data_IF_969804978393
#
_entry.id   IF_969804978393
#
_cell.length_a   1.000
_cell.length_b   1.000
_cell.length_c   1.000
_cell.angle_alpha   90.00
_cell.angle_beta   90.00
_cell.angle_gamma   90.00
#
_symmetry.space_group_name_H-M   'P 1'
#
loop_
_entity.id
_entity.type
_entity.pdbx_description
1 polymer ?
#
# COMPACT_ATOMS: atom_id res chain seq x y z
N UNK A 1 21.42 -17.02 -22.04
CA UNK A 1 23.00 -16.48 -21.52
C UNK A 1 23.07 -16.44 -19.75
N UNK A 2 21.43 -16.56 -19.36
CA UNK A 2 21.49 -16.47 -17.71
C UNK A 2 22.34 -17.98 -17.33
N UNK A 3 23.77 -18.51 -16.51
CA UNK A 3 24.05 -19.47 -16.15
C UNK A 3 25.33 -19.38 -17.03
N UNK A 4 25.56 -18.61 -17.68
CA UNK A 4 27.35 -18.87 -18.22
C UNK A 4 28.51 -18.22 -17.74
N UNK A 5 27.87 -17.12 -17.02
CA UNK A 5 28.84 -16.59 -15.79
C UNK A 5 29.54 -17.31 -14.86
N UNK A 6 30.69 -16.57 -14.76
CA UNK A 6 31.98 -17.97 -13.74
C UNK A 6 31.30 -17.45 -12.17
N UNK A 7 31.28 -18.08 -11.83
CA UNK A 7 31.00 -17.80 -9.92
C UNK A 7 31.03 -16.36 -9.16
N UNK A 8 32.15 -16.32 -9.78
CA UNK A 8 32.58 -14.78 -8.76
C UNK A 8 32.15 -13.71 -9.90
N UNK A 9 31.55 -13.76 -10.64
CA UNK A 9 30.70 -13.06 -11.52
C UNK A 9 29.08 -12.97 -10.92
N UNK A 10 28.81 -13.74 -10.33
CA UNK A 10 27.66 -13.68 -10.19
C UNK A 10 27.65 -13.46 -8.45
N UNK A 11 28.64 -13.57 -7.70
CA UNK A 11 28.87 -13.43 -6.56
C UNK A 11 29.59 -11.39 -6.66
N UNK A 12 29.65 -10.93 -7.05
CA UNK A 12 29.79 -9.49 -7.77
C UNK A 12 28.76 -9.02 -8.37
N UNK A 13 27.88 -9.79 -8.97
CA UNK A 13 26.13 -9.23 -9.08
C UNK A 13 25.47 -9.11 -7.91
N UNK A 14 25.69 -10.16 -7.19
CA UNK A 14 24.72 -10.24 -5.88
C UNK A 14 25.48 -9.12 -4.84
N UNK A 15 26.52 -9.12 -4.80
CA UNK A 15 26.94 -7.54 -3.86
C UNK A 15 26.56 -6.66 -4.30
N UNK A 16 26.81 -6.42 -5.49
CA UNK A 16 26.35 -4.94 -6.19
C UNK A 16 24.51 -4.42 -5.81
N UNK A 17 23.91 -5.87 -6.35
CA UNK A 17 22.63 -5.83 -5.87
C UNK A 17 22.06 -5.18 -4.67
N UNK A 18 22.46 -5.94 -3.25
CA UNK A 18 22.56 -5.67 -2.06
C UNK A 18 23.15 -4.40 -1.63
N UNK A 19 24.10 -3.79 -2.29
CA UNK A 19 25.25 -2.81 -1.76
C UNK A 19 24.08 -1.35 -2.77
N UNK A 20 23.60 -1.72 -3.37
CA UNK A 20 22.68 -0.79 -4.38
C UNK A 20 21.30 -0.70 -3.76
N UNK A 21 20.74 -1.45 -3.46
CA UNK A 21 20.01 -1.06 -2.29
C UNK A 21 20.45 -0.56 -1.11
N UNK A 22 20.94 -1.09 -0.87
CA UNK A 22 21.45 -0.93 0.61
C UNK A 22 22.18 1.06 0.84
N UNK A 23 22.96 1.32 -0.55
CA UNK A 23 22.96 2.49 -0.84
C UNK A 23 21.99 3.39 -1.09
N UNK A 24 20.73 3.19 -1.76
CA UNK A 24 19.66 3.66 -2.51
C UNK A 24 18.49 4.12 -1.12
N UNK A 25 18.46 3.22 0.08
CA UNK A 25 17.70 3.08 1.02
C UNK A 25 18.65 4.24 2.53
N UNK A 26 19.73 4.26 2.55
CA UNK A 26 20.78 5.01 2.85
C UNK A 26 20.01 6.33 2.89
N UNK A 27 20.25 7.01 0.93
CA UNK A 27 19.89 8.43 0.29
C UNK A 27 18.66 8.47 0.82
N UNK A 28 17.68 7.45 0.38
CA UNK A 28 15.93 7.45 0.49
C UNK A 28 15.74 8.38 1.96
N UNK A 29 16.33 7.62 2.96
CA UNK A 29 16.01 8.25 4.32
C UNK A 29 16.92 9.67 4.70
N UNK A 30 17.86 10.34 3.95
CA UNK A 30 18.39 11.68 4.39
C UNK A 30 17.55 12.18 3.35
N UNK A 31 17.53 12.03 1.74
CA UNK A 31 16.50 12.52 1.04
C UNK A 31 14.78 13.40 1.42
N UNK A 32 14.10 12.25 2.31
CA UNK A 32 13.34 12.20 3.05
C UNK A 32 13.20 13.60 3.93
N UNK A 33 14.36 13.22 4.96
CA UNK A 33 14.45 13.89 5.87
C UNK A 33 14.51 15.92 4.99
N UNK A 34 15.39 15.94 4.07
CA UNK A 34 15.63 17.16 3.48
C UNK A 34 14.53 17.70 2.78
N UNK A 35 13.98 16.69 2.14
CA UNK A 35 12.80 17.29 1.16
C UNK A 35 12.08 17.56 2.28
N UNK A 36 11.57 17.44 2.85
CA UNK A 36 10.25 17.44 3.86
C UNK A 36 10.78 18.76 4.64
N UNK A 37 11.70 18.95 5.23
CA UNK A 37 12.80 20.32 5.52
C UNK A 37 11.88 21.15 4.68
N UNK A 38 12.27 21.29 3.47
CA UNK A 38 12.46 22.13 2.77
C UNK A 38 10.57 22.41 2.36
N UNK A 39 9.47 21.15 2.24
CA UNK A 39 8.51 21.69 2.19
C UNK A 39 8.21 22.47 3.42
N UNK A 40 8.28 22.24 4.57
CA UNK A 40 8.02 23.10 5.91
C UNK A 40 9.04 24.25 5.92
N UNK A 41 9.66 24.73 5.22
CA UNK A 41 10.39 25.91 5.29
C UNK A 41 11.45 26.14 6.29
N UNK A 42 11.90 24.56 6.66
CA UNK A 42 13.58 24.21 7.31
C UNK A 42 14.09 23.73 6.83
N UNK A 43 15.60 23.93 7.60
CA UNK A 43 16.66 22.94 7.48
C UNK A 43 16.87 21.86 7.70
N UNK A 44 16.47 20.92 6.77
CA UNK A 44 17.01 19.84 7.05
C UNK A 44 18.72 18.89 7.62
N UNK A 45 18.53 18.04 7.85
CA UNK A 45 20.14 17.34 8.40
C UNK A 45 21.11 18.26 8.18
N UNK A 46 21.99 18.41 8.62
CA UNK A 46 23.34 19.38 7.54
C UNK A 46 24.59 19.10 8.33
N UNK A 47 24.72 18.03 9.68
CA UNK A 47 25.91 18.43 10.20
C UNK A 47 26.80 17.27 9.47
N UNK A 48 26.28 16.18 10.01
CA UNK A 48 27.25 15.10 9.30
C UNK A 48 27.23 14.59 8.27
N UNK A 49 28.85 14.62 7.28
CA UNK A 49 29.48 14.75 6.32
C UNK A 49 29.00 15.90 4.88
N UNK A 50 29.56 16.02 3.62
CA UNK A 50 29.09 16.82 2.95
C UNK A 50 27.33 16.93 2.79
N UNK A 51 26.70 17.73 3.41
CA UNK A 51 25.79 18.72 3.19
C UNK A 51 24.37 17.51 4.04
N UNK A 52 24.88 16.73 4.81
CA UNK A 52 24.54 16.12 5.95
C UNK A 52 23.97 14.72 5.39
N UNK A 53 24.91 14.38 4.18
CA UNK A 53 24.70 12.86 3.45
C UNK A 53 24.67 11.43 4.40
N UNK A 54 25.53 11.92 5.41
CA UNK A 54 25.85 10.90 5.80
C UNK A 54 25.28 10.66 7.49
N UNK A 55 24.17 10.94 7.73
CA UNK A 55 22.98 11.31 8.47
C UNK A 55 22.64 10.07 9.09
N UNK A 56 22.33 9.18 7.96
CA UNK A 56 21.37 7.64 8.19
C UNK A 56 22.58 6.84 8.13
N UNK A 57 23.83 7.16 7.78
CA UNK A 57 24.89 5.91 8.40
C UNK A 57 24.86 6.53 9.45
N UNK A 58 25.33 7.20 10.23
CA UNK A 58 25.14 7.93 11.50
C UNK A 58 24.28 7.09 12.29
N UNK A 59 22.91 7.22 12.24
CA UNK A 59 22.11 7.02 12.69
C UNK A 59 21.77 5.04 12.66
N UNK A 60 22.30 4.43 11.98
CA UNK A 60 22.45 3.60 11.72
C UNK A 60 23.74 3.11 12.66
N UNK A 61 24.98 3.29 12.35
CA UNK A 61 25.72 3.05 13.84
C UNK A 61 25.22 3.68 15.31
N UNK A 62 24.24 4.60 15.14
CA UNK A 62 23.88 4.94 16.67
C UNK A 62 23.05 3.87 17.14
N UNK A 63 21.95 3.55 16.36
CA UNK A 63 21.26 2.05 16.51
C UNK A 63 22.18 1.06 16.84
N UNK A 64 23.32 0.40 16.37
CA UNK A 64 24.02 -0.80 16.77
C UNK A 64 24.41 -0.81 17.89
N UNK A 65 24.96 0.36 18.06
CA UNK A 65 25.98 0.70 19.52
C UNK A 65 25.21 0.83 21.08
N UNK A 66 23.40 1.13 20.62
CA UNK A 66 22.41 1.48 21.70
C UNK A 66 22.54 -0.18 22.16
N UNK A 67 21.51 0.05 23.39
CA UNK A 67 21.65 -1.20 24.00
C UNK A 67 20.39 -1.98 23.58
N UNK A 68 20.53 -2.80 23.86
CA UNK A 68 19.31 -4.85 23.46
C UNK A 68 18.49 -4.90 24.38
N UNK A 69 17.24 -4.33 24.23
CA UNK A 69 16.28 -4.65 25.37
C UNK A 69 15.53 -6.12 24.75
N UNK A 70 15.72 -6.93 25.59
CA UNK A 70 14.65 -8.20 25.35
C UNK A 70 13.99 -8.02 26.65
N UNK A 71 12.52 -8.10 26.22
CA UNK A 71 10.93 -8.10 27.24
C UNK A 71 11.48 -9.50 27.98
N UNK A 72 10.73 -9.67 29.16
CA UNK A 72 11.26 -10.84 30.25
C UNK A 72 10.05 -11.80 29.55
N UNK A 73 9.15 -11.38 28.93
CA UNK A 73 7.75 -12.46 28.35
C UNK A 73 7.67 -12.38 27.08
N UNK A 74 8.79 -12.26 26.12
CA UNK A 74 9.16 -12.69 25.22
C UNK A 74 9.60 -14.16 24.63
N UNK A 75 8.98 -14.83 23.48
CA UNK A 75 10.09 -15.86 23.26
C UNK A 75 11.03 -15.38 22.36
N UNK A 76 11.93 -15.48 23.03
CA UNK A 76 13.26 -15.22 22.34
C UNK A 76 13.69 -15.60 21.10
N UNK A 77 13.47 -16.90 21.12
CA UNK A 77 13.52 -17.40 19.34
C UNK A 77 13.06 -16.89 18.24
N UNK A 78 11.70 -16.56 18.59
CA UNK A 78 11.32 -15.84 17.35
C UNK A 78 11.44 -14.67 17.51
N UNK A 79 11.06 -13.56 18.79
CA UNK A 79 11.58 -12.30 18.83
C UNK A 79 13.20 -11.79 18.16
N UNK A 80 13.98 -13.05 18.17
CA UNK A 80 15.07 -12.50 16.87
C UNK A 80 14.84 -13.53 15.64
N UNK A 81 14.57 -14.33 15.03
CA UNK A 81 13.86 -14.72 14.22
C UNK A 81 12.79 -13.50 13.32
N UNK A 82 12.26 -13.02 14.24
CA UNK A 82 10.80 -12.28 13.17
C UNK A 82 11.90 -11.20 12.03
N UNK A 83 12.41 -9.71 13.14
CA UNK A 83 13.44 -8.74 12.01
C UNK A 83 13.87 -9.45 10.91
N UNK A 84 14.74 -10.95 10.95
CA UNK A 84 15.38 -11.54 9.52
C UNK A 84 14.77 -12.32 8.51
N UNK A 85 13.22 -12.80 9.48
CA UNK A 85 12.08 -13.27 8.14
C UNK A 85 11.50 -11.79 7.37
N UNK A 86 11.61 -10.75 7.94
CA UNK A 86 10.81 -9.18 7.37
C UNK A 86 11.99 -9.08 6.50
N UNK A 87 13.32 -8.93 7.12
CA UNK A 87 14.44 -8.36 6.07
C UNK A 87 15.10 -9.37 4.67
N UNK A 88 15.35 -9.76 4.83
CA UNK A 88 16.12 -11.44 4.20
C UNK A 88 14.88 -11.45 3.06
N UNK A 89 13.79 -11.60 2.92
CA UNK A 89 13.11 -11.61 1.69
C UNK A 89 12.69 -10.29 1.07
N UNK A 90 12.88 -9.21 1.49
CA UNK A 90 12.82 -8.01 1.00
C UNK A 90 14.00 -7.50 0.05
N UNK A 91 15.59 -7.88 0.66
CA UNK A 91 16.52 -7.91 0.05
C UNK A 91 16.24 -9.05 -1.91
N UNK A 92 15.82 -10.19 -1.10
CA UNK A 92 15.88 -11.72 -2.11
C UNK A 92 14.83 -10.82 -3.69
N UNK A 93 13.91 -10.24 -3.19
CA UNK A 93 12.99 -9.48 -4.09
C UNK A 93 13.81 -9.13 -5.43
N UNK A 94 14.71 -7.60 -4.90
CA UNK A 94 15.70 -6.94 -5.75
C UNK A 94 16.20 -7.93 -7.25
N UNK A 95 16.59 -9.49 -6.76
CA UNK A 95 17.05 -9.83 -7.89
C UNK A 95 16.87 -10.23 -9.55
N UNK A 96 15.55 -10.23 -9.56
CA UNK A 96 14.86 -10.44 -10.59
C UNK A 96 14.45 -9.22 -11.60
N UNK A 97 14.85 -8.21 -10.49
CA UNK A 97 14.61 -7.06 -11.32
C UNK A 97 15.91 -6.70 -12.82
N UNK A 98 15.54 -6.36 -14.18
CA UNK A 98 16.97 -6.05 -14.83
C UNK A 98 17.11 -4.43 -14.85
N UNK A 99 18.37 -4.35 -14.64
CA UNK A 99 18.91 -2.90 -14.94
C UNK A 99 19.27 -2.43 -16.23
N UNK A 100 19.36 -3.02 -16.96
CA UNK A 100 19.80 -3.56 -18.53
C UNK A 100 18.92 -4.41 -19.18
N UNK A 101 19.27 -4.54 -20.63
CA UNK A 101 18.71 -5.03 -21.58
C UNK A 101 19.42 -6.71 -21.47
N UNK A 102 17.99 -7.70 -21.94
CA UNK A 102 18.79 -9.13 -21.52
C UNK A 102 20.31 -8.97 -22.60
N UNK A 103 19.85 -8.49 -23.97
CA UNK A 103 20.70 -8.34 -24.71
C UNK A 103 22.08 -7.70 -24.95
N UNK A 104 22.10 -6.73 -24.06
CA UNK A 104 23.13 -5.85 -23.79
C UNK A 104 24.40 -6.50 -22.91
N UNK A 105 25.37 -6.45 -23.94
CA UNK A 105 26.35 -7.41 -23.18
C UNK A 105 27.43 -6.09 -22.67
N UNK A 106 27.45 -5.66 -21.18
CA UNK A 106 28.59 -5.05 -20.47
C UNK A 106 29.33 -5.78 -20.09
N UNK A 107 30.65 -5.60 -20.61
CA UNK A 107 32.04 -5.50 -20.12
C UNK A 107 32.34 -5.51 -18.74
N UNK A 108 32.30 -6.48 -18.05
CA UNK A 108 32.74 -6.50 -16.45
C UNK A 108 34.11 -6.90 -16.16
N UNK A 109 35.30 -6.59 -16.11
CA UNK A 109 36.66 -6.99 -16.07
C UNK A 109 36.94 -8.08 -17.01
N UNK A 110 36.59 -7.44 -18.28
CA UNK A 110 36.88 -8.29 -19.64
C UNK A 110 35.77 -9.55 -19.88
N UNK A 111 34.54 -9.52 -18.75
CA UNK A 111 33.68 -10.76 -19.18
C UNK A 111 32.20 -9.87 -19.78
N UNK A 112 31.61 -10.07 -20.82
CA UNK A 112 30.89 -9.91 -21.20
C UNK A 112 29.43 -10.09 -20.38
N UNK A 113 28.75 -9.55 -19.69
CA UNK A 113 27.41 -10.20 -19.24
C UNK A 113 26.13 -8.91 -18.96
N UNK A 114 25.22 -9.84 -18.89
CA UNK A 114 24.04 -8.99 -18.27
C UNK A 114 23.91 -8.28 -17.38
N UNK A 115 23.08 -6.90 -17.34
CA UNK A 115 22.82 -6.39 -16.03
C UNK A 115 22.06 -6.78 -15.29
N UNK A 116 21.75 -7.89 -15.23
CA UNK A 116 20.27 -8.48 -14.44
C UNK A 116 21.30 -9.71 -13.32
N UNK A 117 21.27 -10.02 -12.49
CA UNK A 117 21.46 -11.29 -11.63
C UNK A 117 21.00 -12.48 -11.98
N UNK A 118 19.45 -12.51 -12.37
CA UNK A 118 18.71 -13.83 -12.62
C UNK A 118 17.40 -13.45 -13.27
N UNK A 119 17.48 -13.91 -14.46
CA UNK A 119 16.05 -14.09 -15.20
C UNK A 119 15.27 -14.90 -14.93
N UNK A 120 14.26 -14.94 -13.75
CA UNK A 120 13.16 -15.97 -14.15
C UNK A 120 11.96 -15.90 -14.73
N UNK A 121 11.51 -17.16 -15.13
CA UNK A 121 10.03 -16.95 -16.08
C UNK A 121 8.73 -16.90 -15.66
N UNK A 122 8.74 -16.79 -14.19
CA UNK A 122 7.96 -16.34 -13.12
C UNK A 122 8.47 -15.32 -11.90
N UNK A 123 9.36 -14.74 -12.84
CA UNK A 123 9.43 -13.53 -11.81
C UNK A 123 8.72 -12.78 -11.05
N UNK A 124 7.72 -12.15 -11.80
CA UNK A 124 7.00 -11.83 -10.67
C UNK A 124 6.67 -12.38 -9.53
N UNK A 125 5.87 -13.44 -9.84
CA UNK A 125 5.30 -14.10 -8.72
C UNK A 125 6.16 -14.92 -7.47
N UNK A 126 8.00 -14.64 -8.04
CA UNK A 126 9.09 -14.65 -7.19
C UNK A 126 8.47 -13.51 -6.31
N UNK A 127 8.46 -12.47 -6.66
CA UNK A 127 8.64 -10.92 -5.77
C UNK A 127 7.32 -11.37 -5.40
N UNK A 128 6.29 -11.53 -5.47
CA UNK A 128 5.13 -11.55 -4.77
C UNK A 128 5.25 -12.61 -3.62
N UNK A 129 5.47 -13.53 -3.96
CA UNK A 129 6.25 -15.03 -2.77
C UNK A 129 7.11 -14.14 -1.64
N UNK A 130 7.98 -13.52 -1.98
CA UNK A 130 9.19 -13.25 -1.61
C UNK A 130 8.78 -11.92 -0.41
N UNK A 131 7.45 -11.11 -0.99
CA UNK A 131 6.76 -10.07 -0.46
C UNK A 131 5.84 -10.71 0.75
N UNK A 132 5.40 -11.94 0.69
CA UNK A 132 3.96 -12.25 1.16
C UNK A 132 5.03 -13.05 2.15
N UNK A 133 6.27 -13.74 2.15
CA UNK A 133 7.30 -14.00 3.81
C UNK A 133 7.39 -13.14 4.60
N UNK A 134 7.55 -11.56 4.25
CA UNK A 134 8.23 -10.75 4.63
C UNK A 134 6.74 -10.53 5.78
N UNK A 135 6.16 -10.41 5.47
CA UNK A 135 4.15 -10.76 6.48
C UNK A 135 4.49 -10.69 7.35
N UNK A 136 4.94 -12.51 7.45
CA UNK A 136 4.87 -13.54 8.42
C UNK A 136 6.06 -12.25 9.20
N UNK A 137 7.34 -11.90 9.16
CA UNK A 137 8.10 -11.41 9.32
C UNK A 137 7.49 -10.31 11.22
N UNK A 138 6.31 -9.68 10.19
CA UNK A 138 5.64 -8.56 11.38
C UNK A 138 4.51 -8.87 12.18
N UNK A 139 3.88 -10.50 11.79
CA UNK A 139 3.55 -10.91 12.49
C UNK A 139 3.94 -11.39 13.51
N UNK A 140 4.67 -12.38 13.44
CA UNK A 140 5.79 -13.01 14.47
C UNK A 140 6.90 -12.05 15.14
N UNK A 141 6.99 -10.71 15.02
CA UNK A 141 7.12 -9.79 15.80
C UNK A 141 6.19 -9.26 16.84
N UNK A 142 5.48 -9.39 16.41
CA UNK A 142 3.96 -8.78 17.16
C UNK A 142 3.48 -9.62 18.10
N UNK A 143 3.49 -10.77 17.59
CA UNK A 143 3.05 -12.23 18.54
C UNK A 143 4.56 -12.45 19.80
N UNK A 144 5.41 -12.79 19.18
CA UNK A 144 6.86 -12.61 20.15
C UNK A 144 7.19 -12.28 21.35
N UNK A 145 6.59 -10.60 21.27
CA UNK A 145 6.57 -9.66 21.74
C UNK A 145 6.21 -9.87 23.62
N UNK A 146 5.17 -10.85 23.46
CA UNK A 146 4.47 -11.36 24.86
C UNK A 146 3.72 -9.88 25.13
N UNK A 147 3.02 -8.64 24.45
CA UNK A 147 2.19 -7.86 24.96
C UNK A 147 0.82 -7.33 23.72
N UNK A 148 0.31 -6.50 24.50
CA UNK A 148 -1.51 -7.00 23.35
C UNK A 148 -1.21 -5.92 22.73
N UNK A 149 -0.76 -4.93 22.60
CA UNK A 149 -0.16 -3.64 22.15
C UNK A 149 0.77 -4.48 20.48
N UNK A 150 1.42 -4.82 20.66
CA UNK A 150 2.44 -5.33 19.75
C UNK A 150 1.67 -6.68 18.90
N UNK A 151 0.60 -7.17 19.81
CA UNK A 151 0.25 -8.03 18.54
C UNK A 151 -1.05 -7.79 17.97
N UNK A 152 -1.93 -7.00 18.64
CA UNK A 152 -3.06 -6.03 17.97
C UNK A 152 -2.06 -5.06 16.64
N UNK A 153 -1.05 -4.06 17.05
CA UNK A 153 -0.17 -3.42 15.94
C UNK A 153 -0.30 -4.66 14.76
N UNK A 154 0.60 -6.01 15.06
CA UNK A 154 0.88 -6.84 14.10
C UNK A 154 0.24 -7.43 13.20
N UNK A 155 -1.28 -7.80 14.04
CA UNK A 155 -2.56 -8.47 12.72
C UNK A 155 -3.18 -7.04 12.04
N UNK A 156 -3.37 -5.78 12.61
CA UNK A 156 -3.46 -4.71 11.61
C UNK A 156 -2.58 -4.46 10.62
N UNK A 157 -1.55 -4.92 10.97
CA UNK A 157 -0.22 -4.58 9.62
C UNK A 157 -0.56 -5.75 8.55
N UNK A 158 -0.75 -7.23 9.18
CA UNK A 158 -1.02 -7.79 8.58
C UNK A 158 -2.12 -8.09 7.62
N UNK A 159 -3.19 -7.47 8.01
CA UNK A 159 -4.56 -7.54 7.62
C UNK A 159 -4.20 -5.91 6.34
N UNK A 160 -3.59 -5.36 6.54
CA UNK A 160 -3.09 -4.28 5.07
C UNK A 160 -2.53 -4.70 4.61
N UNK A 161 -1.46 -5.38 4.41
CA UNK A 161 -0.45 -5.98 3.68
C UNK A 161 -1.38 -6.76 2.59
N UNK A 162 -1.69 -7.78 3.30
CA UNK A 162 -2.66 -8.79 2.68
C UNK A 162 -3.67 -8.45 1.63
N UNK A 163 -4.18 -7.03 2.34
CA UNK A 163 -5.45 -7.03 1.23
C UNK A 163 -5.14 -5.73 -0.01
N UNK A 164 -3.96 -5.58 -0.03
CA UNK A 164 -3.26 -4.56 -0.84
C UNK A 164 -2.57 -5.47 -1.93
N UNK A 165 -1.85 -6.39 -1.31
CA UNK A 165 -0.81 -7.66 -2.21
C UNK A 165 -2.11 -8.25 -3.15
N UNK A 166 -3.62 -8.57 -2.83
CA UNK A 166 -4.42 -8.93 -3.73
C UNK A 166 -5.03 -8.09 -4.93
N UNK A 167 -4.89 -6.87 -4.32
CA UNK A 167 -5.13 -5.28 -5.71
C UNK A 167 -3.66 -5.55 -6.32
N UNK A 168 -2.59 -5.56 -5.75
CA UNK A 168 -1.48 -5.40 -6.83
C UNK A 168 -1.43 -6.80 -7.70
N UNK A 169 -1.39 -7.81 -7.20
CA UNK A 169 -1.71 -8.96 -8.01
C UNK A 169 -2.74 -9.24 -9.28
N UNK A 170 -3.40 -8.36 -8.90
CA UNK A 170 -4.35 -7.95 -10.13
C UNK A 170 -3.95 -7.06 -11.03
N UNK A 171 -3.13 -5.98 -10.11
CA UNK A 171 -2.83 -4.59 -11.43
C UNK A 171 -2.05 -5.86 -12.38
N UNK A 172 -0.85 -6.91 -11.72
CA UNK A 172 0.08 -7.43 -12.55
C UNK A 172 -0.43 -8.50 -13.34
N UNK A 173 -1.94 -8.77 -12.94
CA UNK A 173 -2.61 -9.84 -14.04
C UNK A 173 -3.15 -9.37 -15.33
N UNK A 174 -3.40 -8.09 -15.07
CA UNK A 174 -3.64 -7.37 -16.16
C UNK A 174 -2.03 -7.22 -17.34
N UNK A 175 -1.15 -6.98 -16.58
CA UNK A 175 0.18 -6.44 -17.15
C UNK A 175 0.55 -8.30 -18.22
N UNK A 176 0.28 -9.33 -17.36
CA UNK A 176 0.84 -10.43 -17.77
C UNK A 176 -0.27 -10.63 -19.26
N UNK A 177 -1.77 -10.54 -18.88
CA UNK A 177 -2.68 -10.65 -19.92
C UNK A 177 -1.77 -9.82 -21.63
N UNK A 178 -1.33 -8.38 -21.29
CA UNK A 178 -0.58 -7.53 -22.46
C UNK A 178 0.41 -7.91 -22.65
N UNK A 179 1.27 -8.49 -22.06
CA UNK A 179 2.72 -8.82 -22.00
C UNK A 179 2.94 -9.95 -22.54
N UNK A 180 1.78 -11.29 -22.08
CA UNK A 180 1.95 -12.64 -22.81
C UNK A 180 3.73 -13.47 -21.69
N UNK A 181 4.03 -12.67 -20.66
CA UNK A 181 4.77 -13.26 -19.89
C UNK A 181 4.98 -12.68 -18.46
N UNK A 182 5.19 -13.51 -17.54
CA UNK A 182 5.94 -13.15 -16.26
C UNK A 182 6.92 -13.07 -16.04
N UNK A 183 7.97 -12.54 -16.95
CA UNK A 183 9.37 -12.59 -16.59
C UNK A 183 9.73 -11.13 -16.82
N UNK A 184 10.83 -10.24 -16.14
CA UNK A 184 10.67 -9.03 -16.04
C UNK A 184 11.26 -8.91 -17.16
N UNK A 185 12.10 -9.39 -18.21
CA UNK A 185 13.05 -9.08 -19.13
C UNK A 185 12.02 -8.66 -20.03
N UNK A 186 11.29 -10.20 -20.11
CA UNK A 186 10.16 -9.96 -21.62
C UNK A 186 9.34 -8.67 -21.59
N UNK A 187 9.15 -8.31 -20.11
CA UNK A 187 7.83 -7.21 -19.93
C UNK A 187 8.39 -6.16 -20.59
N UNK A 188 9.66 -5.89 -19.64
CA UNK A 188 9.96 -4.54 -20.23
C UNK A 188 10.72 -4.95 -22.09
N UNK A 189 11.03 -5.75 -21.93
CA UNK A 189 11.01 -5.73 -23.77
C UNK A 189 9.65 -5.32 -24.63
N UNK A 190 8.72 -6.46 -24.32
CA UNK A 190 7.14 -5.67 -24.46
C UNK A 190 6.76 -4.76 -24.74
N UNK A 191 7.52 -3.42 -23.84
CA UNK A 191 6.99 -2.49 -23.84
C UNK A 191 8.12 -0.92 -24.67
N UNK A 192 8.81 -1.83 -25.78
CA UNK A 192 9.44 -0.96 -26.84
C UNK A 192 8.70 0.15 -27.46
N UNK A 193 7.36 -0.18 -28.05
CA UNK A 193 6.69 0.99 -28.55
C UNK A 193 6.24 2.25 -27.60
N UNK A 194 5.19 1.07 -26.76
CA UNK A 194 4.32 2.21 -25.56
C UNK A 194 4.32 1.55 -24.04
N UNK A 195 4.90 2.66 -23.12
CA UNK A 195 4.84 2.37 -21.75
C UNK A 195 3.82 1.55 -21.81
N UNK A 196 3.70 0.85 -20.29
CA UNK A 196 2.43 0.36 -20.01
C UNK A 196 1.68 1.37 -18.72
N UNK A 197 2.27 2.27 -18.33
CA UNK A 197 1.96 3.55 -18.32
C UNK A 197 0.07 4.07 -18.65
N UNK A 198 0.41 4.12 -19.84
CA UNK A 198 -0.37 4.48 -21.05
C UNK A 198 -1.33 3.57 -21.63
N UNK A 199 -0.86 2.54 -21.76
CA UNK A 199 -1.68 1.26 -22.18
C UNK A 199 -3.04 0.52 -21.18
N UNK A 200 -2.39 0.74 -19.91
CA UNK A 200 -2.98 0.20 -18.67
C UNK A 200 -3.16 1.33 -17.68
N UNK A 201 -3.80 2.18 -17.55
CA UNK A 201 -3.83 3.37 -16.26
C UNK A 201 -4.42 3.03 -15.45
N UNK A 202 -5.37 2.31 -15.32
CA UNK A 202 -6.46 1.60 -14.08
C UNK A 202 -5.35 1.00 -13.46
N UNK A 203 -4.60 -0.28 -13.82
CA UNK A 203 -3.90 -0.75 -13.22
C UNK A 203 -2.39 -0.10 -12.67
N UNK A 204 -1.94 0.88 -13.13
CA UNK A 204 -0.92 2.10 -12.66
C UNK A 204 -1.68 2.85 -11.65
N UNK A 205 -2.46 3.59 -11.23
CA UNK A 205 -2.77 3.40 -9.98
C UNK A 205 -3.75 2.51 -9.26
N UNK A 206 -4.34 1.46 -9.25
CA UNK A 206 -4.58 0.96 -8.26
C UNK A 206 -2.86 0.16 -7.94
N UNK A 207 -2.40 -0.27 -8.58
CA UNK A 207 -0.68 -0.32 -8.00
C UNK A 207 -0.20 0.68 -7.53
N UNK A 208 -0.08 1.78 -8.03
CA UNK A 208 0.76 2.53 -7.54
C UNK A 208 -0.22 3.11 -5.37
N UNK A 209 -1.67 3.06 -5.34
CA UNK A 209 -1.93 2.73 -4.25
C UNK A 209 -2.13 1.74 -3.09
N UNK A 210 -2.10 0.44 -4.23
CA UNK A 210 -1.59 -0.53 -3.65
C UNK A 210 -0.03 -0.85 -3.13
N UNK A 211 0.73 -0.25 -3.43
CA UNK A 211 2.58 -0.44 -3.42
C UNK A 211 2.55 0.57 -2.13
N UNK A 212 2.08 2.01 -1.70
CA UNK A 212 1.86 2.45 -0.54
C UNK A 212 1.47 1.96 0.36
N UNK A 213 0.02 1.41 0.47
CA UNK A 213 -0.29 0.61 1.52
C UNK A 213 0.51 -0.82 2.14
N UNK A 214 0.63 -1.31 1.08
CA UNK A 214 2.31 -2.68 1.24
C UNK A 214 3.40 -1.96 1.98
N UNK A 215 3.76 -1.08 1.91
CA UNK A 215 4.77 -0.05 2.45
C UNK A 215 4.45 0.29 3.80
N UNK A 216 3.65 -0.04 4.77
CA UNK A 216 2.70 1.27 5.61
C UNK A 216 3.56 2.11 5.85
N UNK A 217 3.66 3.12 4.52
CA UNK A 217 4.03 4.44 4.57
C UNK A 217 2.84 5.42 4.52
N UNK A 218 2.67 6.45 5.13
CA UNK A 218 1.90 7.38 5.35
C UNK A 218 1.13 7.82 3.77
N UNK A 219 -0.19 7.83 3.64
CA UNK A 219 -1.09 7.90 4.68
C UNK A 219 -1.60 6.82 5.32
N UNK A 220 -1.14 5.80 4.49
CA UNK A 220 -1.66 4.78 5.26
C UNK A 220 -0.35 3.70 6.37
N UNK A 221 0.19 4.40 7.25
CA UNK A 221 1.02 4.50 8.00
C UNK A 221 -0.10 3.84 9.52
N UNK A 222 -0.15 2.56 9.27
CA UNK A 222 -1.08 2.07 10.98
C UNK A 222 -0.23 1.96 12.16
N UNK A 223 1.29 1.30 11.86
CA UNK A 223 1.87 0.87 12.86
C UNK A 223 2.74 1.85 13.85
N UNK A 224 2.54 3.01 13.12
CA UNK A 224 3.22 4.18 13.67
C UNK A 224 2.43 5.12 13.82
N UNK A 225 1.47 4.95 14.16
CA UNK A 225 0.17 5.67 15.07
C UNK A 225 0.11 5.43 16.62
N UNK A 226 0.90 6.25 16.69
CA UNK A 226 1.18 6.51 18.38
C UNK A 226 -0.24 6.52 18.86
N UNK A 227 -1.40 7.84 18.11
CA UNK A 227 -2.46 7.62 18.80
C UNK A 227 -3.26 6.62 19.61
N UNK A 228 -3.24 5.55 18.40
CA UNK A 228 -4.08 4.03 18.45
C UNK A 228 -3.25 2.73 19.10
N UNK A 229 -2.46 2.89 19.14
CA UNK A 229 -1.43 1.29 19.44
C UNK A 229 -0.11 1.65 20.28
N UNK A 230 0.39 3.04 20.18
CA UNK A 230 1.93 3.52 20.90
C UNK A 230 2.53 3.43 19.78
N UNK A 231 3.44 1.94 19.52
CA UNK A 231 4.22 2.03 18.17
C UNK A 231 4.05 0.30 17.29
N UNK A 232 2.98 0.52 17.39
CA UNK A 232 2.48 -1.20 16.77
C UNK A 232 2.90 -2.33 17.13
N UNK A 233 3.70 -2.86 16.41
CA UNK A 233 4.55 -4.22 16.39
C UNK A 233 5.73 -3.67 16.74
N UNK A 234 6.74 -2.72 16.64
CA UNK A 234 8.09 -2.36 16.92
C UNK A 234 8.33 -2.00 18.75
N UNK A 235 6.78 -2.00 18.90
CA UNK A 235 6.68 -1.19 20.48
C UNK A 235 8.03 -1.66 21.61
N UNK A 236 8.13 -3.24 21.79
CA UNK A 236 8.88 -3.79 22.05
C UNK A 236 10.26 -4.05 21.62
N UNK A 237 10.55 -3.65 20.79
CA UNK A 237 11.76 -3.61 19.69
C UNK A 237 12.82 -2.49 19.73
N UNK A 238 14.11 -3.14 20.16
CA UNK A 238 15.21 -1.95 20.30
C UNK A 238 16.49 -2.50 19.84
N UNK A 239 17.04 -1.28 19.45
CA UNK A 239 18.58 -1.14 19.14
C UNK A 239 18.72 -1.80 17.44
N UNK A 240 19.44 -2.93 17.23
CA UNK A 240 19.79 -3.38 15.83
C UNK A 240 18.18 -4.18 15.34
N UNK A 241 17.34 -4.61 15.93
CA UNK A 241 16.55 -5.75 15.84
C UNK A 241 15.36 -4.55 15.34
N UNK A 242 14.93 -3.58 15.86
CA UNK A 242 14.32 -2.10 15.50
C UNK A 242 14.89 -1.42 13.94
N UNK A 243 15.93 -1.69 13.87
CA UNK A 243 17.11 -0.99 12.64
C UNK A 243 16.43 -2.21 11.40
N UNK A 244 16.29 -3.26 12.36
CA UNK A 244 16.41 -4.21 11.18
C UNK A 244 15.14 -4.39 10.36
N UNK A 245 13.89 -4.38 11.44
CA UNK A 245 12.18 -3.42 10.75
C UNK A 245 12.13 -2.13 9.88
N UNK A 246 12.71 -1.58 10.16
CA UNK A 246 12.99 -0.41 9.34
C UNK A 246 13.35 -0.51 8.07
N UNK A 247 14.68 -1.07 8.37
CA UNK A 247 15.37 -0.99 7.05
C UNK A 247 14.62 -2.24 5.91
N UNK A 248 13.75 -2.99 6.42
CA UNK A 248 12.66 -4.22 5.67
C UNK A 248 11.70 -3.17 4.89
N UNK A 249 11.45 -2.47 5.65
CA UNK A 249 10.36 -1.26 4.95
C UNK A 249 11.31 -0.62 4.38
N UNK A 250 11.79 0.20 4.27
CA UNK A 250 12.54 0.73 3.14
C UNK A 250 13.02 0.62 2.04
N UNK A 251 13.56 -1.23 1.92
CA UNK A 251 14.15 -2.19 1.40
C UNK A 251 12.56 -2.10 0.28
N UNK A 252 11.42 -3.03 1.12
CA UNK A 252 10.11 -2.94 0.50
C UNK A 252 9.98 -1.90 -0.40
N UNK A 253 9.77 -0.75 0.17
CA UNK A 253 9.71 1.00 -0.62
C UNK A 253 10.49 1.00 -2.18
N UNK A 254 12.01 0.69 -1.63
CA UNK A 254 12.51 0.55 -2.80
C UNK A 254 12.33 -0.30 -3.79
N UNK A 255 11.99 -2.13 -3.77
CA UNK A 255 11.33 -3.00 -4.25
C UNK A 255 9.93 -3.09 -5.28
N UNK A 256 9.37 -2.19 -4.51
CA UNK A 256 8.01 -1.83 -5.06
C UNK A 256 8.25 -0.92 -5.75
N UNK A 257 8.81 -0.10 -5.89
CA UNK A 257 9.13 1.45 -6.61
C UNK A 257 9.99 0.77 -8.14
N UNK A 258 10.49 -0.58 -7.70
CA UNK A 258 11.47 -0.99 -8.62
C UNK A 258 10.14 -1.77 -9.72
N UNK A 259 9.92 -2.40 -9.29
CA UNK A 259 8.49 -3.23 -9.85
C UNK A 259 7.78 -1.94 -10.65
N UNK A 260 7.43 -1.33 -10.41
CA UNK A 260 6.92 -0.01 -11.05
C UNK A 260 7.38 0.58 -12.07
N UNK A 261 8.45 0.59 -11.91
CA UNK A 261 9.54 0.98 -13.01
C UNK A 261 9.65 -0.09 -14.02
N UNK A 262 9.92 -1.21 -13.94
CA UNK A 262 10.15 -2.44 -14.26
C UNK A 262 8.22 -3.21 -15.20
N UNK A 263 7.00 -2.80 -14.44
CA UNK A 263 6.01 -3.42 -15.31
C UNK A 263 5.37 -2.26 -16.11
N UNK A 264 5.30 -0.84 -15.71
CA UNK A 264 5.00 0.35 -16.05
C UNK A 264 5.21 1.28 -17.00
N UNK A 265 6.65 1.71 -16.51
CA UNK A 265 7.36 2.58 -16.88
C UNK A 265 8.45 2.16 -17.90
N UNK A 266 8.42 1.29 -18.17
CA UNK A 266 9.23 0.50 -19.53
C UNK A 266 11.14 0.25 -18.82
N UNK A 267 10.73 -0.17 -17.52
CA UNK A 267 12.26 -0.32 -16.90
C UNK A 267 13.52 0.48 -17.23
N UNK A 268 14.31 -0.30 -17.48
CA UNK A 268 15.48 0.56 -18.33
C UNK A 268 15.54 1.17 -19.47
N UNK A 269 14.57 0.92 -20.40
CA UNK A 269 14.71 1.82 -21.35
C UNK A 269 14.38 3.69 -21.54
N UNK A 270 15.16 4.37 -22.01
CA UNK A 270 14.97 5.94 -21.74
C UNK A 270 13.59 6.10 -22.59
N UNK A 271 13.41 7.03 -21.54
CA UNK A 271 11.37 7.67 -21.64
C UNK A 271 12.00 8.38 -23.13
N UNK A 272 10.21 8.32 -23.89
CA UNK A 272 10.21 9.41 -24.90
C UNK A 272 10.14 10.96 -24.50
N UNK A 273 10.72 12.25 -25.14
CA UNK A 273 11.08 11.53 -26.70
C UNK A 273 12.69 11.02 -26.44
N UNK A 274 13.58 11.38 -25.90
CA UNK A 274 15.21 11.19 -25.45
C UNK A 274 15.13 9.71 -26.72
N UNK A 275 14.72 8.76 -26.43
CA UNK A 275 14.83 7.22 -27.49
C UNK A 275 14.84 7.91 -28.43
N UNK A 276 13.74 8.51 -28.99
CA UNK A 276 13.46 8.75 -30.44
C UNK A 276 15.00 9.64 -31.38
N UNK A 277 15.71 10.84 -30.49
CA UNK A 277 16.51 11.55 -30.64
C UNK A 277 17.96 10.94 -30.64
N UNK A 278 18.10 9.83 -29.38
CA UNK A 278 19.31 9.50 -29.45
C UNK A 278 19.34 7.86 -29.21
N UNK A 279 19.93 7.37 -30.41
CA UNK A 279 19.59 5.73 -30.64
C UNK A 279 20.46 5.01 -29.58
N UNK A 280 21.43 6.17 -29.08
CA UNK A 280 22.44 4.88 -28.09
C UNK A 280 22.02 5.34 -26.70
N UNK A 281 20.60 5.86 -26.54
CA UNK A 281 20.12 5.98 -25.01
C UNK A 281 19.92 4.52 -23.93
N UNK A 282 20.03 3.52 -25.24
CA UNK A 282 19.72 2.45 -24.35
C UNK A 282 21.07 1.54 -24.91
N UNK A 283 22.04 1.68 -24.86
CA UNK A 283 23.47 0.69 -25.00
C UNK A 283 23.99 1.59 -23.71
N UNK A 284 25.07 -0.09 -23.21
CA UNK A 284 26.22 0.48 -22.63
C UNK A 284 25.85 0.60 -21.24
N UNK A 285 25.94 2.22 -20.54
CA UNK A 285 25.59 2.22 -18.41
C UNK A 285 24.45 3.24 -18.69
N UNK A 286 24.13 3.60 -19.79
CA UNK A 286 23.02 4.67 -20.06
C UNK A 286 21.62 4.00 -19.33
N UNK A 287 21.46 2.68 -19.67
CA UNK A 287 20.03 1.96 -18.98
C UNK A 287 19.82 2.10 -17.39
N UNK A 288 21.33 1.73 -16.61
CA UNK A 288 20.59 2.00 -15.62
C UNK A 288 21.05 3.18 -15.08
N UNK A 289 20.95 4.23 -15.67
CA UNK A 289 21.20 5.69 -15.62
C UNK A 289 19.35 6.08 -15.23
N UNK A 290 19.05 5.87 -16.27
CA UNK A 290 17.41 6.02 -16.83
C UNK A 290 16.62 5.30 -15.86
N UNK A 291 17.00 3.99 -15.43
CA UNK A 291 16.26 2.76 -14.16
C UNK A 291 16.53 3.46 -13.31
N UNK A 292 17.61 3.92 -12.88
CA UNK A 292 18.50 4.89 -11.42
C UNK A 292 17.30 6.62 -11.25
N UNK A 293 17.45 6.78 -12.35
CA UNK A 293 16.40 8.21 -12.20
C UNK A 293 14.90 7.87 -12.04
N UNK A 294 14.32 6.67 -12.80
CA UNK A 294 13.00 6.41 -12.67
C UNK A 294 12.27 5.67 -11.08
N UNK A 295 12.86 5.12 -10.65
CA UNK A 295 13.46 5.35 -9.46
C UNK A 295 13.26 6.08 -8.16
N UNK A 296 14.07 6.89 -8.63
CA UNK A 296 14.16 8.45 -7.89
C UNK A 296 12.82 8.89 -7.92
N UNK A 297 12.41 9.15 -9.54
CA UNK A 297 11.09 10.00 -9.26
C UNK A 297 9.91 9.45 -8.64
N UNK A 298 10.01 8.14 -8.58
CA UNK A 298 8.78 7.16 -7.29
C UNK A 298 9.35 7.50 -6.28
N UNK A 299 10.46 6.89 -5.58
CA UNK A 299 10.54 7.48 -4.20
C UNK A 299 10.37 8.79 -3.71
N UNK A 300 10.99 9.95 -4.49
CA UNK A 300 10.38 11.50 -4.53
C UNK A 300 8.99 11.03 -4.49
N UNK A 301 8.15 10.80 -4.80
CA UNK A 301 6.25 10.46 -4.78
C UNK A 301 5.77 10.24 -4.15
N UNK A 302 6.57 9.09 -3.11
CA UNK A 302 6.49 8.59 -1.57
C UNK A 302 6.73 9.88 -0.60
N UNK A 303 7.70 10.21 -0.80
CA UNK A 303 8.03 11.82 0.13
C UNK A 303 6.71 12.65 0.00
N UNK A 304 6.87 13.11 -1.36
CA UNK A 304 5.46 13.87 -1.52
C UNK A 304 4.31 13.87 -0.89
N UNK A 305 4.01 12.37 -1.20
CA UNK A 305 2.39 12.35 -0.31
C UNK A 305 2.93 11.91 0.61
N UNK A 306 3.55 11.29 1.56
CA UNK A 306 4.01 11.88 2.76
C UNK A 306 3.12 12.95 3.38
N UNK A 307 4.02 14.31 2.65
CA UNK A 307 3.78 15.19 3.10
C UNK A 307 2.92 15.84 2.51
N UNK A 308 2.01 15.85 1.64
CA UNK A 308 0.63 16.12 1.50
C UNK A 308 -0.77 15.64 1.66
N UNK A 309 -0.61 14.14 2.04
CA UNK A 309 -1.98 13.29 2.01
C UNK A 309 -2.30 13.59 3.88
N UNK A 310 -3.41 13.49 4.23
CA UNK A 310 -3.85 13.38 5.69
C UNK A 310 -3.60 11.94 5.51
N UNK A 311 -3.42 11.16 6.95
CA UNK A 311 -3.15 10.09 7.24
C UNK A 311 -5.04 9.50 6.94
N UNK A 312 -4.85 8.11 6.76
CA UNK A 312 -6.44 7.63 6.99
C UNK A 312 -6.59 6.88 8.12
N UNK A 313 -7.85 6.67 8.47
CA UNK A 313 -8.14 6.03 9.77
C UNK A 313 -8.32 4.18 8.95
N UNK A 314 -8.02 3.41 9.84
CA UNK A 314 -8.25 1.57 9.51
C UNK A 314 -9.14 1.32 9.34
N UNK A 315 -10.37 1.67 9.53
CA UNK A 315 -12.17 1.49 8.48
C UNK A 315 -11.92 2.39 7.34
N UNK A 316 -11.21 3.31 6.86
CA UNK A 316 -11.83 3.71 5.69
C UNK A 316 -10.98 2.90 4.75
N UNK A 317 -9.58 2.58 5.14
CA UNK A 317 -8.51 2.36 4.28
C UNK A 317 -8.97 0.70 4.26
N UNK A 318 -9.24 0.17 4.90
CA UNK A 318 -9.81 -1.12 4.77
C UNK A 318 -11.10 -1.45 3.54
N UNK A 319 -11.97 -0.18 3.99
CA UNK A 319 -13.06 -0.41 2.79
C UNK A 319 -12.56 0.19 1.45
N UNK A 320 -11.35 1.15 1.31
CA UNK A 320 -11.06 1.23 0.07
C UNK A 320 -10.09 0.23 -0.67
N UNK A 321 -9.55 -0.64 0.00
CA UNK A 321 -8.84 -1.78 0.12
C UNK A 321 -10.07 -3.30 -1.05
N UNK A 322 -10.79 -3.25 0.17
CA UNK A 322 -11.58 -4.53 0.08
C UNK A 322 -13.16 -4.05 -0.81
N UNK A 323 -13.26 -2.64 -1.07
CA UNK A 323 -14.73 -2.13 -1.52
C UNK A 323 -14.49 -1.15 -2.78
N UNK A 324 -13.56 -1.14 -2.96
CA UNK A 324 -13.28 -0.06 -4.13
C UNK A 324 -11.78 -0.89 -5.04
N UNK A 325 -10.97 -1.20 -4.28
CA UNK A 325 -9.74 -1.06 -4.89
C UNK A 325 -9.54 -3.06 -5.84
N UNK A 326 -9.93 -3.87 -5.01
CA UNK A 326 -10.48 -5.40 -5.58
C UNK A 326 -11.22 -5.44 -6.74
N UNK A 327 -12.65 -4.73 -6.01
CA UNK A 327 -13.81 -5.10 -7.95
C UNK A 327 -13.53 -3.99 -8.78
N UNK A 328 -12.87 -2.93 -8.33
CA UNK A 328 -12.21 -1.68 -9.95
C UNK A 328 -11.62 -3.02 -10.61
N UNK A 329 -9.85 -3.44 -9.61
CA UNK A 329 -8.95 -4.11 -10.76
C UNK A 329 -9.54 -4.99 -11.58
N UNK A 330 -10.64 -5.86 -10.76
CA UNK A 330 -11.35 -7.22 -11.27
C UNK A 330 -12.23 -7.08 -12.34
N UNK A 331 -12.93 -5.90 -12.70
CA UNK A 331 -14.01 -5.48 -13.51
C UNK A 331 -13.04 -4.71 -14.44
N UNK A 332 -11.95 -4.30 -14.53
CA UNK A 332 -10.47 -4.07 -15.09
C UNK A 332 -9.66 -5.00 -16.02
N UNK A 333 -9.88 -6.03 -15.08
CA UNK A 333 -8.48 -7.50 -15.40
C UNK A 333 -9.87 -8.21 -16.57
N UNK A 334 -11.00 -8.23 -16.59
CA UNK A 334 -11.84 -8.90 -17.32
C UNK A 334 -12.28 -7.72 -18.27
N UNK A 335 -12.38 -6.69 -18.23
CA UNK A 335 -12.05 -5.65 -19.58
C UNK A 335 -10.55 -5.80 -20.37
N UNK A 336 -9.74 -5.62 -19.61
CA UNK A 336 -8.66 -6.05 -20.38
C UNK A 336 -8.35 -7.61 -21.42
N UNK A 337 -9.06 -8.32 -20.63
CA UNK A 337 -8.83 -9.91 -21.15
C UNK A 337 -9.77 -9.88 -22.26
N UNK A 338 -10.70 -9.43 -22.16
CA UNK A 338 -12.06 -9.22 -23.18
C UNK A 338 -11.23 -8.80 -24.59
N UNK A 339 -10.71 -7.76 -24.28
CA UNK A 339 -10.32 -6.60 -25.66
C UNK A 339 -9.31 -7.37 -26.16
N UNK A 340 -8.28 -8.20 -25.63
CA UNK A 340 -7.17 -8.94 -25.76
C UNK A 340 -7.65 -10.27 -26.30
N UNK A 341 -8.58 -10.96 -26.02
CA UNK A 341 -9.44 -11.95 -26.72
C UNK A 341 -9.93 -11.55 -28.00
N UNK A 342 -10.39 -10.30 -28.27
CA UNK A 342 -11.01 -9.99 -29.36
C UNK A 342 -10.19 -9.41 -30.26
N UNK A 343 -8.87 -8.58 -29.62
CA UNK A 343 -8.04 -8.96 -30.51
C UNK A 343 -6.99 -9.24 -31.34
N UNK A 344 -7.04 -11.19 -30.52
CA UNK A 344 -6.44 -12.04 -30.97
C UNK A 344 -7.18 -12.89 -32.36
N UNK A 345 -8.37 -12.24 -32.49
CA UNK A 345 -9.76 -13.27 -33.30
C UNK A 345 -9.38 -12.06 -34.34
N UNK A 346 -8.79 -11.60 -34.93
CA UNK A 346 -8.76 -10.48 -35.77
C UNK A 346 -10.05 -9.42 -36.02
N UNK A 347 -10.71 -9.18 -34.74
CA UNK A 347 -11.99 -8.06 -35.28
C UNK A 347 -11.62 -6.92 -35.14
N UNK A 348 -11.90 -5.98 -36.16
CA UNK A 348 -11.24 -4.77 -36.04
C UNK A 348 -11.64 -3.68 -34.93
N UNK A 349 -10.54 -3.14 -34.92
CA UNK A 349 -10.15 -2.22 -33.79
C UNK A 349 -11.83 -1.72 -33.30
N UNK A 350 -12.53 -0.65 -34.74
CA UNK A 350 -13.44 0.06 -34.15
C UNK A 350 -14.71 -0.93 -33.95
N UNK A 351 -14.63 -2.05 -34.10
CA UNK A 351 -15.67 -2.70 -33.20
C UNK A 351 -15.69 -3.29 -32.10
N UNK A 352 -14.16 -3.77 -31.26
CA UNK A 352 -13.83 -3.86 -30.17
C UNK A 352 -14.37 -2.08 -29.15
N UNK A 353 -13.75 -1.28 -29.53
CA UNK A 353 -14.00 -0.19 -28.89
C UNK A 353 -15.37 0.72 -28.63
N UNK A 354 -16.28 -0.37 -29.77
CA UNK A 354 -18.28 -0.26 -29.88
C UNK A 354 -18.47 -1.18 -28.97
N UNK A 355 -17.77 -2.05 -28.54
CA UNK A 355 -18.53 -3.10 -27.86
C UNK A 355 -17.84 -2.87 -26.23
N UNK A 356 -16.43 -2.65 -26.03
CA UNK A 356 -16.29 -1.53 -24.60
C UNK A 356 -16.89 -0.86 -23.84
N UNK A 357 -16.84 0.53 -25.25
CA UNK A 357 -18.06 1.47 -24.90
C UNK A 357 -19.18 1.22 -24.62
N UNK A 358 -20.00 0.29 -25.11
CA UNK A 358 -21.08 0.03 -24.80
C UNK A 358 -21.30 -0.77 -23.26
N UNK A 359 -20.40 -1.54 -23.44
CA UNK A 359 -20.14 -2.48 -21.83
C UNK A 359 -20.36 -1.40 -20.37
N UNK A 360 -19.05 -0.69 -21.00
CA UNK A 360 -18.92 0.56 -19.79
C UNK A 360 -20.33 1.10 -19.95
N UNK A 361 -20.90 1.75 -20.90
CA UNK A 361 -22.11 2.49 -21.09
C UNK A 361 -23.00 1.90 -20.12
N UNK A 362 -23.47 0.54 -20.26
CA UNK A 362 -24.23 -0.31 -19.82
C UNK A 362 -23.88 -0.44 -17.95
N UNK A 363 -22.90 -0.78 -17.70
CA UNK A 363 -22.41 -1.03 -16.45
C UNK A 363 -22.30 0.48 -15.49
N UNK A 364 -22.64 1.85 -15.84
CA UNK A 364 -22.52 3.44 -15.79
C UNK A 364 -24.15 3.17 -15.52
N UNK A 365 -25.04 2.86 -16.51
CA UNK A 365 -26.36 3.46 -16.51
C UNK A 365 -26.91 2.13 -15.21
N UNK A 366 -26.66 1.10 -15.18
CA UNK A 366 -26.66 0.34 -14.27
C UNK A 366 -26.09 0.90 -12.18
N UNK A 367 -24.66 1.25 -12.62
CA UNK A 367 -24.58 1.68 -11.36
C UNK A 367 -25.31 2.69 -11.09
N UNK A 368 -25.86 4.13 -11.91
CA UNK A 368 -26.98 5.16 -12.00
C UNK A 368 -28.20 4.96 -11.33
N UNK A 369 -28.91 3.74 -11.91
CA UNK A 369 -30.01 3.46 -11.45
C UNK A 369 -30.01 2.84 -10.01
N UNK A 370 -29.20 1.98 -9.74
CA UNK A 370 -29.22 1.42 -8.51
C UNK A 370 -28.71 2.43 -7.86
N UNK A 371 -27.93 3.19 -7.66
CA UNK A 371 -28.04 4.36 -6.76
C UNK A 371 -29.03 5.38 -6.48
N UNK A 372 -29.88 5.67 -7.67
CA UNK A 372 -31.21 6.06 -7.94
C UNK A 372 -32.23 5.56 -6.69
N UNK A 373 -32.68 4.02 -7.11
CA UNK A 373 -33.29 2.82 -6.25
C UNK A 373 -32.38 3.01 -4.95
N UNK A 374 -31.22 3.49 -4.29
CA UNK A 374 -30.53 3.21 -3.17
C UNK A 374 -30.78 4.54 -2.52
N UNK A 375 -30.55 5.36 -3.43
CA UNK A 375 -31.02 7.00 -2.60
C UNK A 375 -32.68 7.01 -2.64
N UNK A 376 -33.58 6.80 -2.88
CA UNK A 376 -34.85 6.46 -2.46
C UNK A 376 -35.47 5.80 -1.44
N UNK A 377 -34.95 4.41 -1.34
CA UNK A 377 -34.73 3.44 -0.01
C UNK A 377 -34.22 4.46 1.05
N UNK A 378 -32.78 5.27 0.78
CA UNK A 378 -32.74 6.36 2.00
C UNK A 378 -33.08 7.16 2.26
N UNK A 379 -34.01 7.92 1.51
CA UNK A 379 -34.69 9.14 1.82
C UNK A 379 -36.04 8.02 2.65
N UNK A 380 -36.63 7.20 2.42
CA UNK A 380 -37.72 6.55 3.43
C UNK A 380 -37.19 6.21 4.04
N UNK A 381 -36.10 5.76 4.62
CA UNK A 381 -35.35 5.44 6.39
C UNK A 381 -35.05 6.91 6.96
N UNK A 382 -35.13 7.93 6.07
CA UNK A 382 -34.54 9.46 6.83
C UNK A 382 -35.32 9.71 6.96
N UNK A 383 -36.93 10.05 6.56
CA UNK A 383 -38.04 10.18 7.87
C UNK A 383 -37.50 11.04 9.27
N UNK A 384 -37.21 12.05 9.23
CA UNK A 384 -37.19 11.95 11.05
C UNK A 384 -37.90 11.90 11.44
N UNK A 385 -38.52 11.14 12.86
CA UNK A 385 -39.18 11.04 13.60
C UNK A 385 -38.99 12.22 14.45
N UNK A 386 -40.20 12.91 14.56
CA UNK A 386 -40.18 14.10 15.53
C UNK A 386 -39.28 15.05 16.00
N UNK A 387 -39.43 15.91 14.85
CA UNK A 387 -38.39 17.53 15.40
C UNK A 387 -39.57 17.98 16.50
N UNK A 388 -39.65 17.96 16.96
CA UNK A 388 -40.30 18.28 18.69
C UNK A 388 -39.47 18.16 19.91
N UNK A 389 -38.31 17.36 20.35
CA UNK A 389 -37.16 17.44 21.28
C UNK A 389 -36.36 18.48 21.46
N UNK A 390 -36.50 19.52 22.50
CA UNK A 390 -35.09 20.16 23.18
C UNK A 390 -34.07 19.63 22.98
N UNK A 391 -32.84 19.95 23.11
CA UNK A 391 -31.71 19.54 22.34
C UNK A 391 -31.44 19.06 23.93
N UNK A 392 -31.45 17.76 24.24
CA UNK A 392 -30.67 17.06 25.51
C UNK A 392 -29.05 16.89 25.39
N UNK A 393 -28.49 17.71 25.65
CA UNK A 393 -26.79 17.35 25.59
C UNK A 393 -26.58 16.34 26.35
N UNK A 394 -27.05 15.57 27.17
CA UNK A 394 -27.10 14.46 27.73
C UNK A 394 -27.42 12.95 27.46
N UNK A 395 -28.48 13.08 26.21
CA UNK A 395 -29.03 11.99 25.60
C UNK A 395 -28.21 10.95 25.12
N UNK A 396 -27.00 11.04 25.22
CA UNK A 396 -25.36 10.11 25.06
C UNK A 396 -25.72 9.40 25.60
N UNK A 397 -25.54 9.57 27.08
CA UNK A 397 -25.25 8.71 28.05
C UNK A 397 -23.88 8.47 29.28
N UNK A 398 -23.26 9.59 28.89
CA UNK A 398 -21.67 9.90 29.66
C UNK A 398 -22.65 9.55 31.15
N UNK A 399 -21.77 8.97 32.11
CA UNK A 399 -22.28 9.22 33.44
C UNK A 399 -20.88 10.30 34.23
N UNK A 400 -21.67 10.90 33.64
CA UNK A 400 -20.89 12.58 34.75
C UNK A 400 -21.52 12.35 36.05
N UNK A 401 -20.41 12.32 37.06
CA UNK A 401 -20.96 11.95 38.51
C UNK A 401 -21.50 13.56 38.78
N UNK A 402 -22.67 13.18 39.67
CA UNK A 402 -23.20 14.65 40.40
C UNK A 402 -22.73 14.93 40.94
N UNK A 403 -22.95 16.81 40.62
CA UNK A 403 -22.11 17.70 41.66
C UNK A 403 -22.87 17.62 43.09
N UNK A 404 -22.12 17.81 44.01
CA UNK A 404 -22.99 17.87 45.29
C UNK A 404 -24.32 18.60 45.16
N UNK A 405 -25.65 18.15 45.65
CA UNK A 405 -26.54 18.75 45.15
C UNK A 405 -27.30 19.23 44.00
N UNK A 406 -27.22 18.20 42.89
CA UNK A 406 -27.56 18.16 41.96
C UNK A 406 -28.88 16.87 41.80
N UNK A 407 -29.84 16.98 41.73
CA UNK A 407 -30.65 16.04 41.38
C UNK A 407 -30.66 15.68 39.98
N UNK A 408 -30.21 14.63 39.15
CA UNK A 408 -30.62 14.59 37.64
C UNK A 408 -31.79 14.05 37.36
N UNK A 409 -32.61 14.44 36.39
CA UNK A 409 -33.20 13.78 36.04
C UNK A 409 -33.22 12.43 35.69
N UNK A 410 -34.22 11.39 35.76
CA UNK A 410 -34.27 9.93 35.30
C UNK A 410 -34.08 9.60 34.31
N UNK A 411 -33.21 8.99 33.68
CA UNK A 411 -32.49 8.54 32.53
C UNK A 411 -33.08 7.92 32.01
N UNK A 412 -34.21 8.37 30.72
CA UNK A 412 -35.41 7.30 29.76
C UNK A 412 -34.31 6.04 29.51
N UNK A 413 -35.32 4.93 30.23
CA UNK A 413 -34.83 3.59 30.16
C UNK A 413 -35.00 4.08 28.20
N UNK A 414 -33.95 3.12 27.67
CA UNK A 414 -34.07 2.70 25.85
C UNK A 414 -35.22 1.81 25.98
N UNK A 415 -36.14 1.96 25.46
CA UNK A 415 -36.96 0.98 24.83
C UNK A 415 -36.14 0.16 24.35
N UNK A 416 -36.64 -1.36 25.05
CA UNK A 416 -36.19 -2.86 24.22
C UNK A 416 -36.87 -3.09 22.75
N UNK A 417 -36.17 -3.54 21.93
CA UNK A 417 -36.29 -4.07 20.69
C UNK A 417 -38.06 -4.27 20.36
N UNK A 418 -38.17 -5.13 21.66
CA UNK A 418 -39.79 -5.50 22.00
C UNK A 418 -40.30 -4.64 22.27
N UNK A 419 -40.48 -3.38 22.90
CA UNK A 419 -41.46 -2.43 22.88
C UNK A 419 -41.71 -1.43 21.89
N UNK A 420 -40.13 -1.38 20.75
CA UNK A 420 -40.49 -0.63 19.77
C UNK A 420 -41.10 -1.42 18.76
N UNK A 421 -41.75 -3.00 18.67
CA UNK A 421 -42.57 -3.80 17.60
C UNK A 421 -44.10 -3.63 18.37
N UNK A 422 -44.19 -3.21 19.31
CA UNK A 422 -45.68 -3.24 20.40
C UNK A 422 -46.00 -1.59 19.84
N UNK A 423 -45.43 -0.79 20.03
CA UNK A 423 -45.04 0.60 19.06
C UNK A 423 -45.78 0.64 17.83
N UNK A 424 -45.09 -0.08 17.04
CA UNK A 424 -45.47 -0.55 15.70
C UNK A 424 -46.55 -1.39 15.01
N UNK A 425 -46.79 -2.09 15.95
CA UNK A 425 -47.82 -3.02 15.66
C UNK A 425 -49.59 -2.30 16.62
N UNK A 426 -48.98 -1.83 16.95
CA UNK A 426 -50.69 -0.93 18.01
C UNK A 426 -50.52 0.30 17.17
N UNK A 427 -51.37 0.03 15.67
CA UNK A 427 -51.40 1.11 15.02
C UNK A 427 -53.35 1.54 15.52
N UNK A 428 -53.31 2.92 16.18
CA UNK A 428 -54.98 3.20 15.71
C UNK A 428 -55.79 2.91 16.33
N UNK A 429 -56.10 2.92 17.74
CA UNK A 429 -57.31 2.90 18.24
C UNK A 429 -57.18 4.52 19.43
N UNK A 430 -58.15 5.77 18.74
CA UNK A 430 -58.98 6.44 19.49
C UNK A 430 -58.66 7.01 20.81
N UNK A 431 -58.22 8.66 20.89
CA UNK A 431 -58.56 9.83 22.19
C UNK A 431 -60.38 9.74 21.68
N UNK A 432 -60.55 9.30 22.73
CA UNK A 432 -62.27 10.32 22.45
C UNK A 432 -62.37 10.07 24.42
N UNK A 433 -62.10 11.41 24.63
CA UNK A 433 -63.30 12.38 25.60
C UNK A 433 -63.72 11.75 27.05
N UNK A 434 -63.12 12.30 28.10
CA UNK A 434 -63.37 11.62 29.55
C UNK A 434 -63.60 13.00 30.46
N UNK A 435 -64.01 14.40 29.97
CA UNK A 435 -64.27 15.57 31.15
C UNK A 435 -64.79 14.89 32.31
N UNK A 436 -64.89 15.71 33.66
CA UNK A 436 -65.54 15.42 34.63
C UNK A 436 -65.13 14.37 36.19
N UNK A 437 -65.24 15.25 37.12
CA UNK A 437 -65.09 15.74 38.22
C UNK A 437 -65.13 15.95 39.17
N UNK A 438 -65.24 16.58 40.05
CA UNK A 438 -65.64 17.16 41.69
C UNK A 438 -65.29 15.95 42.74
N UNK A 439 -64.69 16.70 43.08
CA UNK A 439 -65.23 16.70 44.76
C UNK A 439 -64.16 16.61 45.67
N UNK A 440 -63.62 17.37 46.46
CA UNK A 440 -63.63 17.62 48.28
C UNK A 440 -63.30 16.57 49.01
N UNK A 441 -62.21 17.07 49.72
CA UNK A 441 -62.07 16.67 51.58
C UNK A 441 -60.38 17.17 51.70
#
# INVERSE_FOLDING_TARGET
MFGHDPWWLVVVKAVFCFVFVLVTVLLTIVFERKILGWMQLRIGPNRHGPWGMLQSLADGIKLMLKEDLVVRRADKAVYILAPIVAAVPAFMAIAVIPFGPAGNEVSIFGHRTTMQLTDLPIAILYILATASVGIYGIVLGGWSSGSTYPLLGGLRSCAQMISYEIAMGLSFAAVFLYSGSMSTSAIVEAQHNRWYVLLLPVSFVVYIIAMVGETNRAPFDLPESEGDLVGGFNTEYSSIKFAMFMLAEYVNMVTVSSVAVTLFLGGWRAPYPISAFWEGANHGWWPLLWYVAKLAALLFFFIWIRATLPRLRYDQFMKLGWKVLIPVSMVWLMLVATVRALRNEDYDFRSIVLYVAGAVLVILLLSFVADVFRGRARKEEAEPAGTGGEFDPMAGGYPVPPLPGQTLPPVPRRASRRDRELIVSGGVDTVRDGKEGDGAS
#
